data_IF_080379826631
#
_entry.id   IF_080379826631
#
_cell.length_a   1.000
_cell.length_b   1.000
_cell.length_c   1.000
_cell.angle_alpha   90.00
_cell.angle_beta   90.00
_cell.angle_gamma   90.00
#
_symmetry.space_group_name_H-M   'P 1'
#
loop_
_entity.id
_entity.type
_entity.pdbx_description
1 polymer ?
#
# COMPACT_ATOMS: atom_id res chain seq x y z
N UNK A 1 33.87 -46.74 -22.67
CA UNK A 1 33.35 -45.42 -22.81
C UNK A 1 31.94 -45.09 -22.08
N UNK A 2 32.36 -44.37 -21.31
CA UNK A 2 31.44 -43.56 -20.16
C UNK A 2 30.65 -42.45 -20.75
N UNK A 3 28.81 -42.65 -21.19
CA UNK A 3 28.41 -41.67 -21.30
C UNK A 3 28.22 -40.88 -20.15
N UNK A 4 28.84 -39.79 -20.44
CA UNK A 4 28.04 -38.58 -19.55
C UNK A 4 26.77 -37.85 -19.71
N UNK A 5 25.45 -37.72 -19.39
CA UNK A 5 24.55 -37.38 -19.50
C UNK A 5 24.39 -36.02 -19.06
N UNK A 6 24.38 -34.68 -19.84
CA UNK A 6 24.87 -33.28 -19.30
C UNK A 6 23.06 -32.88 -18.82
N UNK A 7 22.57 -32.99 -18.19
CA UNK A 7 21.29 -32.55 -17.51
C UNK A 7 21.23 -31.22 -17.66
N UNK A 8 20.48 -30.73 -18.39
CA UNK A 8 20.16 -29.16 -18.56
C UNK A 8 18.95 -28.58 -17.12
N UNK A 9 19.77 -28.16 -16.72
CA UNK A 9 18.92 -27.09 -15.51
C UNK A 9 18.49 -25.87 -16.04
N UNK A 10 17.04 -26.04 -16.25
CA UNK A 10 16.24 -24.93 -16.63
C UNK A 10 16.37 -23.76 -15.27
N UNK A 11 17.07 -22.39 -15.22
CA UNK A 11 16.70 -21.53 -14.61
C UNK A 11 15.28 -21.54 -14.21
N UNK A 12 14.62 -21.69 -13.14
CA UNK A 12 13.38 -21.49 -12.40
C UNK A 12 13.67 -19.52 -12.52
N UNK A 13 12.51 -19.51 -13.14
CA UNK A 13 12.32 -17.70 -12.86
C UNK A 13 11.87 -17.48 -11.98
N UNK A 14 11.94 -17.10 -10.92
CA UNK A 14 11.51 -16.81 -9.19
C UNK A 14 10.53 -15.90 -9.59
N UNK A 15 9.31 -16.60 -9.44
CA UNK A 15 8.18 -15.77 -9.57
C UNK A 15 8.32 -14.71 -8.14
N UNK A 16 7.90 -13.31 -8.88
CA UNK A 16 8.31 -12.01 -8.60
C UNK A 16 7.84 -11.88 -7.06
N UNK A 17 8.50 -11.77 -6.34
CA UNK A 17 8.39 -12.04 -4.55
C UNK A 17 7.24 -10.63 -4.97
N UNK A 18 6.32 -10.66 -4.43
CA UNK A 18 4.86 -9.62 -3.50
C UNK A 18 6.22 -9.73 -1.96
N UNK A 19 7.38 -8.82 -2.17
CA UNK A 19 7.81 -8.54 -1.13
C UNK A 19 6.66 -8.26 0.45
N UNK A 20 7.02 -9.17 1.52
CA UNK A 20 6.16 -9.53 2.72
C UNK A 20 5.55 -7.90 2.60
N UNK A 21 4.03 -7.87 3.25
CA UNK A 21 3.10 -6.80 3.45
C UNK A 21 4.33 -6.18 4.41
N UNK A 22 4.63 -4.73 4.10
CA UNK A 22 5.36 -4.03 5.13
C UNK A 22 4.69 -3.66 6.14
N UNK A 23 3.37 -4.69 7.31
CA UNK A 23 2.59 -4.14 8.12
C UNK A 23 3.71 -4.18 9.63
N UNK A 24 3.69 -3.04 10.26
CA UNK A 24 3.80 -3.15 11.61
C UNK A 24 5.67 -2.27 11.52
N UNK A 25 5.79 -1.79 10.46
CA UNK A 25 7.32 -0.89 10.34
C UNK A 25 6.95 0.21 10.26
N UNK A 26 7.51 1.27 10.65
CA UNK A 26 7.49 2.88 9.70
C UNK A 26 7.86 2.69 8.88
N UNK A 27 7.36 3.16 7.85
CA UNK A 27 7.66 3.97 6.69
C UNK A 27 7.62 5.81 6.03
N UNK A 28 7.96 5.85 4.71
CA UNK A 28 7.92 7.16 4.71
C UNK A 28 5.94 7.25 4.11
N UNK A 29 5.88 8.05 4.28
CA UNK A 29 4.22 8.53 3.84
C UNK A 29 3.98 10.00 3.82
N UNK A 30 3.10 10.26 2.99
CA UNK A 30 2.89 11.66 2.61
C UNK A 30 1.04 11.84 2.99
N UNK A 31 0.97 13.18 3.97
CA UNK A 31 -0.51 13.74 4.09
C UNK A 31 -0.30 15.08 3.34
N UNK A 32 -1.25 14.76 2.06
CA UNK A 32 -1.20 15.61 1.34
C UNK A 32 -0.28 16.46 0.74
N UNK A 33 1.23 15.64 0.45
CA UNK A 33 2.20 16.15 0.07
C UNK A 33 3.05 16.24 1.23
N UNK A 34 2.49 16.46 2.02
CA UNK A 34 3.82 16.55 3.52
C UNK A 34 3.99 15.02 3.63
N UNK A 35 5.93 15.04 4.03
CA UNK A 35 6.34 13.88 4.25
C UNK A 35 5.97 13.58 6.27
N UNK A 36 5.52 12.79 6.44
CA UNK A 36 5.60 12.48 7.78
C UNK A 36 5.61 10.98 7.61
N UNK A 37 6.47 10.27 8.65
CA UNK A 37 6.50 8.54 8.89
C UNK A 37 5.16 8.00 9.56
N UNK A 38 5.11 7.09 8.67
CA UNK A 38 3.47 6.52 9.45
C UNK A 38 3.53 4.57 9.57
N UNK A 39 3.25 4.05 10.51
CA UNK A 39 3.12 3.11 10.20
C UNK A 39 1.23 2.06 10.10
N UNK A 40 1.72 0.94 9.27
CA UNK A 40 0.52 0.24 9.07
C UNK A 40 -0.05 -0.98 10.01
N UNK A 41 -0.73 -1.29 10.53
CA UNK A 41 -1.13 -2.23 11.37
C UNK A 41 -2.55 -2.80 10.71
N UNK A 42 -2.64 -4.25 10.30
CA UNK A 42 -3.53 -4.91 10.25
C UNK A 42 -4.33 -5.66 11.33
N UNK A 43 -5.49 -5.49 10.98
CA UNK A 43 -6.21 -5.31 12.68
C UNK A 43 -7.17 -6.42 12.60
N UNK A 44 -6.63 -8.06 12.00
CA UNK A 44 -7.34 -8.88 12.14
C UNK A 44 -6.60 -9.81 12.09
N UNK A 45 -6.90 -11.32 11.83
CA UNK A 45 -5.97 -12.46 12.15
C UNK A 45 -5.23 -12.86 11.10
N UNK A 46 -5.73 -12.70 9.55
CA UNK A 46 -5.22 -12.78 8.46
C UNK A 46 -4.92 -11.33 7.65
N UNK A 47 -3.67 -11.14 7.67
CA UNK A 47 -3.19 -9.98 6.92
C UNK A 47 -2.63 -10.37 5.34
N UNK A 48 -3.03 -9.42 4.30
CA UNK A 48 -3.82 -8.14 4.14
C UNK A 48 -5.11 -8.32 4.53
N UNK A 49 -5.87 -7.52 5.17
CA UNK A 49 -7.73 -7.64 5.37
C UNK A 49 -8.13 -6.20 5.45
N UNK A 50 -9.12 -6.37 4.88
CA UNK A 50 -10.08 -5.07 4.76
C UNK A 50 -10.02 -3.98 5.97
N UNK A 51 -9.16 -4.12 7.17
CA UNK A 51 -9.14 -3.37 8.04
C UNK A 51 -7.70 -3.01 8.81
N UNK A 52 -7.47 -1.79 8.86
CA UNK A 52 -6.14 -1.38 8.95
C UNK A 52 -6.07 -0.02 10.29
N UNK A 53 -5.12 -0.24 10.67
CA UNK A 53 -4.83 1.25 11.53
C UNK A 53 -3.59 1.48 10.76
N UNK A 54 -3.62 3.07 10.05
CA UNK A 54 -2.64 4.06 9.73
C UNK A 54 -2.36 4.71 11.28
N UNK A 55 -1.23 4.49 11.43
CA UNK A 55 -0.49 5.88 12.49
C UNK A 55 0.77 6.70 12.56
N UNK A 56 0.74 7.88 12.67
CA UNK A 56 1.74 8.65 12.12
C UNK A 56 2.88 9.04 13.36
N UNK A 57 3.70 9.14 12.84
CA UNK A 57 5.22 9.39 13.61
C UNK A 57 5.06 10.41 15.06
N UNK A 58 3.88 12.47 14.51
CA UNK A 58 3.25 12.76 15.31
C UNK A 58 2.31 12.34 16.83
N UNK A 59 1.91 10.79 16.52
CA UNK A 59 1.15 10.25 17.62
C UNK A 59 -0.55 10.57 17.28
N UNK A 60 -0.44 11.05 15.79
CA UNK A 60 -2.10 10.82 14.80
C UNK A 60 -2.35 9.84 14.42
N UNK A 61 -3.32 8.80 14.61
CA UNK A 61 -4.13 7.78 13.96
C UNK A 61 -5.29 7.52 13.71
N UNK A 62 -5.58 6.83 12.46
CA UNK A 62 -6.75 6.89 12.12
C UNK A 62 -7.15 4.85 11.78
N UNK A 63 -8.38 4.70 11.84
CA UNK A 63 -8.71 3.35 11.80
C UNK A 63 -9.46 3.44 10.15
N UNK A 64 -8.98 2.42 9.13
CA UNK A 64 -9.63 2.40 7.94
C UNK A 64 -10.35 1.12 7.62
N UNK A 65 -11.61 0.96 7.56
CA UNK A 65 -12.50 -0.47 7.11
C UNK A 65 -12.83 -0.67 6.22
N UNK A 66 -12.96 -1.39 4.99
CA UNK A 66 -12.99 -1.61 3.81
C UNK A 66 -14.82 -2.03 3.95
N UNK A 67 -15.25 -1.38 3.20
CA UNK A 67 -17.30 -1.20 3.15
C UNK A 67 -17.31 -1.66 1.35
N UNK A 68 -16.54 -1.11 0.28
CA UNK A 68 -16.83 -1.71 -0.78
C UNK A 68 -15.33 -2.04 -1.67
N UNK A 69 -15.93 -3.04 -2.79
CA UNK A 69 -14.87 -3.28 -3.49
C UNK A 69 -15.32 -2.28 -4.71
N UNK A 70 -13.40 -2.12 -5.60
CA UNK A 70 -13.70 -1.14 -6.73
C UNK A 70 -13.70 -1.93 -8.02
N UNK A 71 -14.48 -1.23 -9.20
CA UNK A 71 -14.09 -2.04 -10.04
C UNK A 71 -12.56 -2.93 -10.65
N UNK A 72 -11.51 -1.85 -10.74
CA UNK A 72 -10.14 -2.49 -10.58
C UNK A 72 -10.12 -3.31 -9.20
N UNK A 73 -8.91 -4.34 -9.69
CA UNK A 73 -8.62 -5.19 -8.51
C UNK A 73 -7.72 -4.53 -7.30
N UNK A 74 -6.90 -4.07 -7.51
CA UNK A 74 -6.00 -2.67 -6.89
C UNK A 74 -7.15 -1.28 -6.61
N UNK A 75 -8.37 -1.16 -6.44
CA UNK A 75 -9.02 -0.12 -6.07
C UNK A 75 -10.07 -0.86 -4.62
N UNK A 76 -10.12 0.08 -3.86
CA UNK A 76 -11.13 -0.26 -2.71
C UNK A 76 -11.51 1.01 -2.06
N UNK A 77 -13.08 0.99 -1.40
CA UNK A 77 -13.25 1.88 -0.42
C UNK A 77 -13.46 1.63 0.56
N UNK A 78 -12.80 2.33 1.76
CA UNK A 78 -12.73 2.27 2.94
C UNK A 78 -13.53 3.88 3.77
N UNK A 79 -13.58 3.85 5.17
CA UNK A 79 -14.38 4.44 6.25
C UNK A 79 -13.33 4.46 7.13
N UNK A 80 -13.07 5.91 7.18
CA UNK A 80 -12.03 6.07 8.64
C UNK A 80 -13.24 6.18 9.91
N UNK A 81 -12.50 5.99 10.98
CA UNK A 81 -13.39 6.19 12.50
C UNK A 81 -14.40 7.66 12.29
N UNK A 82 -14.05 8.28 11.74
CA UNK A 82 -15.53 9.62 11.76
C UNK A 82 -16.18 9.47 10.21
N UNK A 83 -16.41 8.39 10.18
CA UNK A 83 -17.14 8.44 8.94
C UNK A 83 -16.72 8.67 7.93
N UNK A 84 -15.17 9.31 7.36
CA UNK A 84 -14.91 9.91 6.37
C UNK A 84 -15.12 8.69 5.23
N UNK A 85 -15.02 9.02 3.83
CA UNK A 85 -14.99 7.83 3.06
C UNK A 85 -13.09 7.87 2.04
N UNK A 86 -13.15 7.13 2.15
CA UNK A 86 -11.68 7.07 1.38
C UNK A 86 -11.38 5.96 0.37
N UNK A 87 -11.34 6.65 -1.13
CA UNK A 87 -10.47 5.28 -2.13
C UNK A 87 -9.27 5.18 -1.98
N UNK A 88 -9.14 3.94 -1.67
CA UNK A 88 -7.79 3.08 -1.60
C UNK A 88 -7.38 3.09 -3.19
N UNK A 89 -6.31 3.03 -3.48
CA UNK A 89 -5.56 2.10 -4.59
C UNK A 89 -4.14 2.07 -4.36
N UNK A 90 -3.97 0.28 -4.37
CA UNK A 90 -2.56 0.02 -4.41
C UNK A 90 -1.98 -0.35 -5.19
N UNK A 91 -0.03 -0.67 -4.93
CA UNK A 91 0.55 -0.20 -6.08
C UNK A 91 2.26 -0.70 -4.90
N UNK A 92 2.53 -1.95 -6.03
CA UNK A 92 3.53 -2.16 -5.42
C UNK A 92 3.57 -2.45 -4.04
N UNK A 93 3.47 -2.75 -3.19
CA UNK A 93 3.22 -2.75 -1.45
C UNK A 93 3.04 -1.52 -0.94
N UNK A 94 2.73 -0.22 -1.43
CA UNK A 94 2.32 0.71 -1.42
C UNK A 94 0.65 0.80 -1.60
N UNK A 95 0.43 2.40 -0.75
CA UNK A 95 -0.69 2.68 -1.30
C UNK A 95 -1.08 4.10 -1.69
N UNK A 96 -2.10 4.38 -2.10
CA UNK A 96 -2.10 5.72 -2.31
C UNK A 96 -4.17 5.56 -1.49
N UNK A 97 -4.45 6.52 -0.76
CA UNK A 97 -6.03 7.16 -0.10
C UNK A 97 -6.51 8.40 -0.21
N UNK A 98 -7.68 8.86 -1.71
CA UNK A 98 -8.39 9.66 -1.20
C UNK A 98 -9.62 9.84 -1.06
N UNK A 99 -9.48 10.48 -0.05
CA UNK A 99 -11.01 11.56 0.63
C UNK A 99 -11.72 12.01 -0.50
N UNK A 100 -12.61 11.71 -1.54
CA UNK A 100 -13.19 12.28 -2.55
C UNK A 100 -14.15 13.87 -1.78
N UNK A 101 -14.44 13.45 -0.73
CA UNK A 101 -15.15 14.92 0.08
C UNK A 101 -14.21 15.93 0.46
N UNK A 102 -12.98 16.18 0.60
CA UNK A 102 -12.32 16.65 0.76
C UNK A 102 -10.86 17.03 -0.02
N UNK A 103 -10.83 16.19 -1.19
CA UNK A 103 -9.42 16.07 -1.54
C UNK A 103 -8.26 15.95 -1.06
N UNK A 104 -8.33 15.71 0.44
CA UNK A 104 -7.29 14.94 1.26
C UNK A 104 -6.63 13.76 0.86
N UNK A 105 -4.89 13.93 0.44
CA UNK A 105 -4.55 12.28 0.22
C UNK A 105 -3.80 12.10 0.82
N UNK A 106 -3.55 10.72 1.36
CA UNK A 106 -2.65 9.67 2.05
C UNK A 106 -2.12 8.72 1.14
N UNK A 107 -0.49 9.07 0.75
CA UNK A 107 0.76 7.79 0.64
C UNK A 107 1.01 7.19 1.77
N UNK A 108 1.00 5.91 1.51
CA UNK A 108 1.78 5.22 2.29
C UNK A 108 2.94 4.05 1.71
N UNK A 109 4.50 4.56 2.13
CA UNK A 109 5.49 3.30 1.88
C UNK A 109 6.02 4.17 0.70
N UNK A 110 6.00 5.51 0.38
CA UNK A 110 6.71 6.04 -0.51
C UNK A 110 6.78 7.21 -0.12
N UNK A 111 8.03 7.99 -0.42
CA UNK A 111 8.71 9.22 -0.33
C UNK A 111 7.94 10.34 -1.89
N UNK A 112 7.72 11.46 -1.40
CA UNK A 112 7.21 12.63 -2.87
C UNK A 112 7.85 11.95 -4.00
N UNK A 113 8.77 12.19 -4.20
CA UNK A 113 9.60 11.15 -5.92
C UNK A 113 9.32 10.24 -6.06
N UNK A 114 9.37 9.38 -5.32
CA UNK A 114 8.72 8.30 -5.55
C UNK A 114 7.35 7.93 -6.33
N UNK A 115 6.26 9.09 -5.14
CA UNK A 115 5.01 8.73 -5.97
C UNK A 115 4.72 9.13 -6.87
N UNK A 116 5.36 10.53 -7.03
CA UNK A 116 5.19 11.41 -8.69
C UNK A 116 6.08 10.37 -9.89
N UNK A 117 6.49 8.98 -9.27
CA UNK A 117 7.19 8.45 -10.92
C UNK A 117 6.38 6.92 -10.47
N UNK A 118 5.36 6.81 -10.02
CA UNK A 118 4.57 5.92 -9.60
C UNK A 118 2.99 5.54 -10.22
N UNK A 119 2.32 4.90 -10.33
CA UNK A 119 0.77 4.76 -10.39
C UNK A 119 -0.25 5.45 -9.43
N UNK A 120 0.49 5.94 -8.52
CA UNK A 120 -0.17 6.49 -7.66
C UNK A 120 0.39 8.68 -7.88
N UNK A 121 0.64 8.51 -8.74
CA UNK A 121 1.30 10.29 -8.44
C UNK A 121 0.02 10.95 -9.03
N UNK A 122 -1.13 10.49 -8.87
CA UNK A 122 -2.19 11.42 -8.94
C UNK A 122 -3.11 11.51 -7.26
N UNK A 123 -2.02 11.11 -6.67
CA UNK A 123 -2.10 11.12 -4.89
C UNK A 123 -1.36 12.70 -4.34
N UNK A 124 0.03 12.57 -5.50
CA UNK A 124 0.19 13.77 -5.03
C UNK A 124 1.30 14.64 -5.66
N UNK A 125 0.28 14.88 -6.86
CA UNK A 125 0.54 15.81 -8.14
C UNK A 125 -0.76 16.61 -7.63
N UNK A 126 -0.15 17.92 -6.62
CA UNK A 126 -1.31 18.90 -6.52
C UNK A 126 0.05 19.81 -6.36
#
# INVERSE_FOLDING_TARGET
MRSLLIAFALPVMVLGSLGPARGNQWASCLYNNLSVDCRRTFLCPGAPCGVFRLEWKDGASDVFTRFKDGVARNVGFYKDTRGGEWMLRGFAGSFGLRNPANGNSIVYGMTLSECKQSMLDDFCSK
#
